data_IF_401413507866
#
_entry.id   IF_401413507866
#
_cell.length_a   1.000
_cell.length_b   1.000
_cell.length_c   1.000
_cell.angle_alpha   90.00
_cell.angle_beta   90.00
_cell.angle_gamma   90.00
#
_symmetry.space_group_name_H-M   'P 1'
#
loop_
_entity.id
_entity.type
_entity.pdbx_description
1 polymer ?
#
# COMPACT_ATOMS: atom_id res chain seq x y z
N UNK A 1 7.54 -24.31 6.25
CA UNK A 1 7.82 -25.70 5.75
C UNK A 1 8.72 -24.62 5.12
N UNK A 2 10.39 -25.39 4.83
CA UNK A 2 11.18 -24.78 3.99
C UNK A 2 11.23 -25.32 2.34
N UNK A 3 11.44 -25.17 1.91
CA UNK A 3 11.08 -25.16 -0.01
C UNK A 3 10.28 -24.67 0.04
N UNK A 4 9.36 -24.45 -0.59
CA UNK A 4 8.29 -23.46 -1.01
C UNK A 4 8.95 -22.58 -1.81
N UNK A 5 8.60 -22.59 -3.36
CA UNK A 5 8.59 -21.74 -4.35
C UNK A 5 7.83 -20.37 -4.05
N UNK A 6 8.66 -19.33 -4.09
CA UNK A 6 7.96 -18.19 -3.84
C UNK A 6 7.94 -17.36 -4.75
N UNK A 7 6.98 -17.05 -5.50
CA UNK A 7 6.74 -16.44 -6.71
C UNK A 7 6.27 -14.79 -6.60
N UNK A 8 6.58 -14.01 -6.48
CA UNK A 8 5.79 -12.53 -7.47
C UNK A 8 5.39 -12.46 -8.95
N UNK A 9 4.05 -11.83 -8.73
CA UNK A 9 3.15 -12.39 -10.25
C UNK A 9 2.90 -10.61 -10.38
N UNK A 10 2.76 -9.92 -11.53
CA UNK A 10 2.01 -8.64 -12.00
C UNK A 10 1.24 -8.97 -12.84
N UNK A 11 -0.03 -8.89 -12.71
CA UNK A 11 -0.54 -8.27 -13.75
C UNK A 11 -2.41 -8.50 -13.93
N UNK A 12 -2.90 -8.21 -14.21
CA UNK A 12 -4.76 -7.84 -14.50
C UNK A 12 -5.67 -9.10 -13.68
N UNK A 13 -6.55 -8.60 -12.84
CA UNK A 13 -7.37 -9.47 -12.68
C UNK A 13 -8.14 -10.10 -14.35
N UNK A 14 -8.84 -11.41 -14.40
CA UNK A 14 -9.19 -11.53 -15.61
C UNK A 14 -10.65 -11.94 -15.09
N UNK A 15 -11.06 -11.93 -14.05
CA UNK A 15 -12.40 -11.98 -13.25
C UNK A 15 -12.78 -11.28 -11.77
N UNK A 16 -13.84 -11.22 -11.30
CA UNK A 16 -13.92 -10.91 -10.23
C UNK A 16 -13.17 -12.06 -9.01
N UNK A 17 -12.43 -11.45 -7.91
CA UNK A 17 -12.13 -12.69 -6.64
C UNK A 17 -13.53 -13.12 -6.65
N UNK A 18 -13.60 -14.39 -6.18
CA UNK A 18 -14.75 -15.10 -5.60
C UNK A 18 -15.18 -15.67 -4.60
N UNK A 19 -15.43 -14.76 -3.55
CA UNK A 19 -14.90 -15.39 -1.76
C UNK A 19 -16.01 -16.78 -1.64
N UNK A 20 -15.76 -17.73 -0.82
CA UNK A 20 -16.43 -18.85 -0.70
C UNK A 20 -16.40 -19.31 0.78
N UNK A 21 -16.75 -19.62 1.79
CA UNK A 21 -16.57 -20.18 2.72
C UNK A 21 -16.31 -21.69 3.02
N UNK A 22 -15.48 -22.24 3.53
CA UNK A 22 -15.15 -23.57 3.71
C UNK A 22 -16.37 -24.10 4.85
N UNK A 23 -16.77 -25.50 5.02
CA UNK A 23 -17.40 -25.86 6.06
C UNK A 23 -16.75 -25.81 7.41
N UNK A 24 -15.66 -25.21 7.62
CA UNK A 24 -15.34 -24.64 8.79
C UNK A 24 -15.42 -23.67 8.89
N UNK A 25 -16.12 -22.72 8.67
CA UNK A 25 -16.63 -21.29 8.06
C UNK A 25 -14.86 -20.14 7.98
N UNK A 26 -13.87 -21.40 7.46
CA UNK A 26 -12.74 -20.20 6.41
C UNK A 26 -13.00 -19.78 5.62
N UNK A 27 -12.68 -18.09 5.73
CA UNK A 27 -12.71 -17.39 4.31
C UNK A 27 -11.94 -17.86 3.16
N UNK A 28 -11.87 -17.90 1.87
CA UNK A 28 -11.24 -18.25 0.80
C UNK A 28 -11.73 -17.40 -0.22
N UNK A 29 -10.94 -16.38 -0.77
CA UNK A 29 -11.25 -15.90 -2.18
C UNK A 29 -10.21 -16.88 -3.32
N UNK A 30 -10.84 -16.50 -4.17
CA UNK A 30 -10.23 -17.26 -5.89
C UNK A 30 -10.07 -16.31 -6.78
N UNK A 31 -9.35 -16.31 -7.58
CA UNK A 31 -8.92 -15.42 -8.75
C UNK A 31 -7.96 -15.45 -9.27
N UNK A 32 -8.19 -15.06 -10.87
CA UNK A 32 -7.28 -15.27 -11.59
C UNK A 32 -6.78 -14.24 -12.23
N UNK A 33 -5.43 -14.24 -12.45
CA UNK A 33 -4.63 -12.81 -12.79
C UNK A 33 -3.90 -13.25 -14.04
N UNK A 34 -4.15 -12.71 -15.11
CA UNK A 34 -3.51 -12.68 -16.46
C UNK A 34 -2.18 -11.22 -16.15
N UNK A 35 -0.86 -12.05 -16.43
CA UNK A 35 0.31 -11.65 -16.82
C UNK A 35 0.94 -11.52 -17.98
N UNK A 36 0.44 -10.90 -19.04
CA UNK A 36 1.51 -10.56 -20.06
C UNK A 36 2.62 -9.66 -20.46
N UNK A 37 3.22 -10.35 -21.25
CA UNK A 37 4.86 -9.69 -20.98
C UNK A 37 4.71 -9.21 -22.78
N UNK A 38 5.45 -7.62 -22.44
CA UNK A 38 5.34 -6.89 -23.58
C UNK A 38 6.55 -6.72 -24.40
N UNK A 39 6.43 -6.66 -25.07
CA UNK A 39 7.85 -6.52 -26.39
C UNK A 39 7.76 -5.17 -27.17
N UNK A 40 8.76 -5.05 -27.20
CA UNK A 40 8.96 -3.84 -28.90
C UNK A 40 9.84 -4.51 -29.66
N UNK A 41 8.95 -4.41 -30.68
CA UNK A 41 9.32 -4.87 -32.17
C UNK A 41 9.99 -3.49 -32.79
N UNK A 42 11.50 -3.57 -32.94
CA UNK A 42 12.18 -2.08 -33.53
C UNK A 42 11.92 -2.34 -35.03
N UNK A 43 11.05 -3.70 -35.99
CA UNK A 43 10.99 -3.35 -37.17
C UNK A 43 9.71 -3.13 -37.41
N UNK A 44 8.58 -3.14 -36.93
CA UNK A 44 7.07 -2.53 -36.45
C UNK A 44 7.27 -1.02 -35.83
N UNK A 45 8.51 -0.91 -35.39
CA UNK A 45 8.24 0.19 -33.82
C UNK A 45 7.06 -0.31 -33.20
N UNK A 46 6.62 -1.10 -32.90
CA UNK A 46 5.14 -0.99 -31.95
C UNK A 46 5.05 -2.10 -30.85
N UNK A 47 4.88 -2.10 -29.91
CA UNK A 47 4.76 -3.05 -28.76
C UNK A 47 3.83 -3.97 -29.22
N UNK A 48 4.39 -5.19 -29.11
CA UNK A 48 3.54 -6.65 -28.92
C UNK A 48 3.28 -7.09 -27.43
N UNK A 49 2.33 -7.82 -27.34
CA UNK A 49 1.89 -8.65 -26.42
C UNK A 49 2.41 -9.79 -26.61
N UNK A 50 3.17 -10.49 -25.89
CA UNK A 50 3.65 -11.53 -25.80
C UNK A 50 2.46 -12.84 -25.40
N UNK A 51 2.54 -13.97 -25.08
CA UNK A 51 2.05 -14.94 -24.65
C UNK A 51 2.07 -14.98 -23.18
N UNK A 52 0.24 -14.55 -22.82
CA UNK A 52 0.06 -14.40 -21.47
C UNK A 52 -0.38 -15.73 -20.31
N UNK A 53 0.44 -15.82 -19.47
CA UNK A 53 0.60 -16.46 -18.28
C UNK A 53 -0.68 -16.32 -17.70
N UNK A 54 -1.99 -17.14 -17.32
CA UNK A 54 -2.60 -17.72 -16.49
C UNK A 54 -2.47 -17.71 -14.75
N UNK A 55 -2.52 -17.40 -13.80
CA UNK A 55 -2.20 -17.72 -12.65
C UNK A 55 -3.69 -17.88 -11.76
N UNK A 56 -4.46 -19.10 -11.35
CA UNK A 56 -5.33 -19.43 -10.63
C UNK A 56 -4.41 -19.24 -8.67
N UNK A 57 -5.46 -17.86 -8.31
CA UNK A 57 -4.90 -17.28 -6.81
C UNK A 57 -5.85 -17.59 -6.11
N UNK A 58 -5.54 -18.18 -4.82
CA UNK A 58 -5.61 -18.72 -3.45
C UNK A 58 -5.92 -17.78 -2.19
N UNK A 59 -6.10 -17.09 -1.71
CA UNK A 59 -6.04 -16.29 -0.30
C UNK A 59 -7.10 -16.99 0.66
N UNK A 60 -6.65 -16.14 1.74
CA UNK A 60 -7.57 -17.27 2.76
C UNK A 60 -7.95 -16.26 3.94
N UNK A 61 -8.85 -16.50 4.77
CA UNK A 61 -9.04 -15.75 6.11
C UNK A 61 -9.70 -14.36 5.93
N UNK A 62 -9.26 -13.37 6.67
CA UNK A 62 -9.61 -11.79 6.33
C UNK A 62 -8.84 -11.27 5.13
N UNK A 63 -7.97 -11.58 4.81
CA UNK A 63 -7.43 -11.11 3.22
C UNK A 63 -8.38 -11.41 2.21
N UNK A 64 -8.89 -12.73 2.19
CA UNK A 64 -10.17 -12.86 1.07
C UNK A 64 -11.11 -12.21 1.18
N UNK A 65 -11.40 -11.75 1.76
CA UNK A 65 -12.89 -10.56 2.31
C UNK A 65 -12.17 -9.36 2.29
N UNK A 66 -11.25 -9.01 2.70
CA UNK A 66 -10.27 -7.37 1.99
C UNK A 66 -10.36 -7.53 0.32
N UNK A 67 -9.92 -8.72 -0.41
CA UNK A 67 -9.89 -8.95 -1.32
C UNK A 67 -10.96 -8.78 -2.66
N UNK A 68 -12.01 -9.58 -1.70
CA UNK A 68 -12.88 -9.57 -2.46
C UNK A 68 -14.01 -8.37 -2.51
N UNK A 69 -13.75 -7.50 -1.38
CA UNK A 69 -14.46 -6.15 -1.58
C UNK A 69 -13.61 -5.26 -2.17
N UNK A 70 -11.79 -5.61 -2.41
CA UNK A 70 -11.54 -4.39 -2.97
C UNK A 70 -11.00 -3.85 -4.26
N UNK A 71 -10.84 -5.47 -4.67
CA UNK A 71 -10.50 -5.78 -6.09
C UNK A 71 -11.75 -6.37 -6.70
N UNK A 72 -11.89 -5.20 -8.33
CA UNK A 72 -12.14 -5.99 -9.16
C UNK A 72 -11.55 -6.85 -10.56
N UNK A 73 -13.01 -7.17 -11.48
CA UNK A 73 -12.10 -7.83 -13.19
C UNK A 73 -11.22 -6.35 -13.42
N UNK A 74 -10.29 -6.36 -13.85
CA UNK A 74 -9.32 -5.55 -15.22
C UNK A 74 -8.71 -4.96 -13.88
N UNK A 75 -8.18 -5.23 -13.30
CA UNK A 75 -7.42 -3.91 -12.28
C UNK A 75 -6.12 -4.99 -12.07
N UNK A 76 -4.80 -4.20 -12.48
CA UNK A 76 -3.63 -4.60 -11.97
C UNK A 76 -3.31 -4.58 -10.47
N UNK A 77 -2.97 -6.24 -9.86
CA UNK A 77 -2.40 -6.22 -9.31
C UNK A 77 -0.42 -6.78 -9.13
N UNK A 78 -0.34 -6.69 -7.83
CA UNK A 78 0.89 -7.33 -7.50
C UNK A 78 0.49 -8.46 -6.46
N UNK A 79 0.89 -9.49 -6.44
CA UNK A 79 0.39 -11.09 -5.87
C UNK A 79 1.52 -11.61 -5.67
N UNK A 80 1.95 -11.83 -4.45
CA UNK A 80 2.86 -12.56 -3.88
C UNK A 80 2.37 -13.98 -3.05
N UNK A 81 2.96 -15.18 -3.22
CA UNK A 81 2.63 -16.41 -2.51
C UNK A 81 3.56 -17.65 -3.26
N UNK A 82 3.38 -18.59 -2.55
CA UNK A 82 4.00 -19.83 -2.68
C UNK A 82 3.23 -20.75 -4.17
N UNK A 83 4.38 -21.07 -5.16
CA UNK A 83 3.34 -21.90 -6.30
C UNK A 83 3.41 -23.81 -5.85
N UNK A 84 2.20 -23.83 -6.03
CA UNK A 84 1.70 -25.49 -6.24
C UNK A 84 1.94 -25.45 -7.46
N UNK A 85 2.34 -27.01 -7.73
CA UNK A 85 1.85 -27.11 -8.83
C UNK A 85 0.77 -28.89 -8.20
N UNK A 86 -0.09 -28.72 -9.07
CA UNK A 86 -1.33 -29.83 -8.89
C UNK A 86 -1.70 -30.87 -10.23
N UNK A 87 -1.55 -32.11 -10.15
CA UNK A 87 -2.17 -32.91 -11.39
C UNK A 87 -3.40 -32.98 -10.93
N UNK A 88 -4.17 -33.73 -12.31
CA UNK A 88 -5.32 -34.04 -12.25
C UNK A 88 -5.95 -34.83 -13.30
N UNK A 89 -6.82 -35.87 -13.41
CA UNK A 89 -7.10 -36.44 -14.04
C UNK A 89 -8.47 -35.51 -15.15
N UNK A 90 -8.39 -35.60 -16.55
CA UNK A 90 -9.62 -34.83 -16.93
C UNK A 90 -10.73 -36.21 -17.09
N UNK A 91 -12.08 -35.87 -17.45
CA UNK A 91 -13.05 -36.83 -17.87
C UNK A 91 -13.03 -37.56 -19.10
N UNK A 92 -11.42 -37.64 -19.83
CA UNK A 92 -11.24 -38.20 -20.70
C UNK A 92 -10.02 -39.07 -20.51
N UNK A 93 -10.01 -38.98 -18.70
CA UNK A 93 -8.58 -39.75 -18.64
C UNK A 93 -6.79 -38.92 -18.86
N UNK A 94 -7.08 -37.73 -19.21
CA UNK A 94 -5.86 -37.04 -19.36
C UNK A 94 -5.29 -36.52 -18.42
N UNK A 95 -4.08 -36.64 -17.88
CA UNK A 95 -3.43 -36.16 -17.00
C UNK A 95 -3.20 -34.64 -17.18
N UNK A 96 -3.36 -33.72 -16.70
CA UNK A 96 -3.14 -32.63 -16.53
C UNK A 96 -2.93 -31.79 -15.30
N UNK A 97 -1.60 -30.74 -15.65
CA UNK A 97 -1.13 -30.02 -14.57
C UNK A 97 -1.54 -28.84 -14.92
N UNK A 98 -1.76 -28.18 -13.36
CA UNK A 98 -2.42 -26.94 -13.23
C UNK A 98 -0.98 -26.47 -12.02
N UNK A 99 -0.78 -25.01 -12.09
CA UNK A 99 -0.50 -24.23 -11.07
C UNK A 99 -1.28 -22.97 -10.33
N UNK A 100 -1.23 -23.45 -9.60
CA UNK A 100 -1.97 -22.78 -8.78
C UNK A 100 -0.64 -21.55 -7.66
N UNK A 101 -1.46 -20.56 -7.42
CA UNK A 101 -0.68 -19.44 -6.20
C UNK A 101 -1.48 -19.80 -4.91
N UNK A 102 -1.13 -20.03 -3.43
CA UNK A 102 -1.50 -19.59 -2.51
C UNK A 102 -0.46 -18.00 -2.50
N UNK A 103 -1.65 -17.56 -2.17
CA UNK A 103 -1.20 -15.92 -2.14
C UNK A 103 -0.93 -15.56 -0.39
N UNK A 104 0.31 -15.05 -0.25
CA UNK A 104 0.94 -14.33 1.42
C UNK A 104 0.38 -13.06 1.44
N UNK A 105 0.91 -11.98 -0.07
CA UNK A 105 0.41 -10.77 0.04
C UNK A 105 -0.03 -10.46 -1.13
N UNK A 106 -0.95 -9.58 -1.43
CA UNK A 106 -1.66 -9.17 -2.74
C UNK A 106 -2.54 -7.62 -2.35
N UNK A 107 -1.97 -6.99 -3.40
CA UNK A 107 -1.87 -5.20 -3.16
C UNK A 107 -2.73 -4.97 -5.01
N UNK A 108 -3.49 -3.56 -5.03
CA UNK A 108 -3.83 -2.92 -6.10
C UNK A 108 -2.18 -2.70 -6.49
N UNK A 109 -1.70 -2.65 -7.85
CA UNK A 109 -0.55 -1.71 -8.52
C UNK A 109 -1.01 -0.40 -8.84
N UNK A 110 0.13 0.55 -8.13
CA UNK A 110 -0.52 2.31 -8.03
C UNK A 110 0.51 2.58 -9.25
N UNK A 111 0.95 2.08 -10.31
CA UNK A 111 1.58 2.49 -11.72
C UNK A 111 1.08 3.30 -12.63
N UNK A 112 -0.93 2.94 -12.58
CA UNK A 112 -1.89 3.94 -13.39
C UNK A 112 -2.91 4.08 -12.66
N UNK A 113 -2.93 3.82 -11.20
CA UNK A 113 -4.18 4.14 -10.59
C UNK A 113 -3.86 4.75 -9.30
N UNK A 114 -4.86 4.89 -8.26
CA UNK A 114 -4.68 5.66 -6.67
C UNK A 114 -5.03 4.57 -6.13
N UNK A 115 -5.19 4.50 -5.02
CA UNK A 115 -5.75 4.03 -4.12
C UNK A 115 -5.67 4.43 -2.58
N UNK A 116 -7.23 4.50 -2.05
CA UNK A 116 -7.26 4.93 -0.74
C UNK A 116 -7.76 3.16 0.38
N UNK A 117 -6.16 3.65 1.36
CA UNK A 117 -6.52 2.49 2.11
C UNK A 117 -7.18 2.83 3.48
N UNK A 118 -8.27 1.78 3.99
CA UNK A 118 -8.63 1.50 4.74
C UNK A 118 -8.59 0.82 5.90
N UNK A 119 -7.88 0.56 6.99
CA UNK A 119 -7.21 -0.03 7.91
C UNK A 119 -8.37 -0.80 8.36
N UNK A 120 -9.03 -2.43 8.15
CA UNK A 120 -9.87 -2.97 8.89
C UNK A 120 -9.09 -3.33 10.19
N UNK A 121 -9.60 -3.03 11.17
CA UNK A 121 -9.62 -3.36 12.56
C UNK A 121 -9.71 -5.05 12.76
N UNK A 122 -8.42 -5.81 12.46
CA UNK A 122 -8.29 -7.30 12.82
C UNK A 122 -8.94 -7.44 13.96
N UNK A 123 -9.79 -8.56 14.23
CA UNK A 123 -10.54 -9.02 15.71
C UNK A 123 -9.84 -9.42 16.63
N UNK A 124 -8.87 -9.05 17.08
CA UNK A 124 -7.88 -8.97 18.05
C UNK A 124 -8.16 -8.14 19.28
N UNK A 125 -8.99 -8.76 20.54
CA UNK A 125 -8.94 -8.55 21.80
C UNK A 125 -8.58 -7.07 22.11
N UNK A 126 -9.41 -6.11 21.74
CA UNK A 126 -9.42 -4.82 22.53
C UNK A 126 -10.14 -4.89 23.76
N UNK A 127 -9.38 -5.05 24.69
CA UNK A 127 -9.73 -4.69 26.29
C UNK A 127 -10.59 -3.75 26.02
N UNK A 128 -12.05 -3.42 26.32
CA UNK A 128 -12.31 -2.23 26.38
C UNK A 128 -11.86 -1.72 27.96
N UNK A 129 -11.21 -0.59 27.76
CA UNK A 129 -11.53 0.35 29.17
C UNK A 129 -12.41 0.74 29.11
N UNK A 130 -13.58 0.47 29.75
CA UNK A 130 -14.57 0.81 30.58
C UNK A 130 -14.52 2.35 31.61
N UNK A 131 -14.24 3.44 30.94
CA UNK A 131 -14.16 4.53 31.65
C UNK A 131 -15.95 4.38 32.52
N UNK A 132 -16.10 3.95 33.46
CA UNK A 132 -17.10 4.75 34.38
C UNK A 132 -17.18 5.70 34.27
N UNK A 133 -17.94 6.63 34.37
CA UNK A 133 -18.45 7.97 34.72
C UNK A 133 -19.15 7.98 35.84
N UNK A 134 -18.84 8.57 37.14
CA UNK A 134 -19.31 8.55 37.92
C UNK A 134 -19.82 9.98 38.27
N UNK A 135 -20.74 10.51 38.01
CA UNK A 135 -21.40 11.80 38.13
C UNK A 135 -21.57 12.03 39.63
N UNK A 136 -20.72 12.90 40.64
CA UNK A 136 -21.39 13.00 41.81
C UNK A 136 -20.62 14.80 42.56
N UNK A 137 -22.42 15.17 42.74
CA UNK A 137 -21.98 16.85 42.75
C UNK A 137 -21.21 16.96 44.60
N UNK A 138 -20.51 17.86 45.11
CA UNK A 138 -19.99 18.24 46.17
C UNK A 138 -19.62 19.32 46.12
N UNK A 139 -19.85 20.67 46.66
CA UNK A 139 -19.43 22.22 47.15
C UNK A 139 -18.68 21.70 48.14
N UNK A 140 -17.54 22.53 48.61
CA UNK A 140 -17.55 23.79 49.91
C UNK A 140 -15.73 23.47 49.62
N UNK A 141 -15.30 24.78 49.59
CA UNK A 141 -14.45 26.04 50.20
C UNK A 141 -13.36 25.07 51.00
N UNK A 142 -12.25 26.28 50.93
CA UNK A 142 -11.16 26.27 51.84
C UNK A 142 -9.91 26.03 51.25
N UNK A 143 -8.95 27.13 51.46
CA UNK A 143 -7.84 27.85 52.27
C UNK A 143 -6.16 27.47 51.71
N UNK A 144 -5.85 28.17 51.47
CA UNK A 144 -4.30 28.17 51.85
C UNK A 144 -3.28 27.23 51.11
N UNK A 145 -2.38 27.93 50.28
CA UNK A 145 -1.24 28.44 50.81
C UNK A 145 0.21 27.47 49.81
N UNK A 146 1.01 28.25 49.66
CA UNK A 146 2.25 27.76 49.47
C UNK A 146 2.72 26.85 48.59
N UNK A 147 3.52 27.16 47.90
CA UNK A 147 4.94 27.50 47.51
C UNK A 147 6.17 26.27 47.37
N UNK A 148 6.74 26.53 45.52
CA UNK A 148 7.59 25.08 45.35
C UNK A 148 7.50 24.52 44.26
N UNK A 149 8.10 25.76 43.13
CA UNK A 149 9.39 25.39 42.55
C UNK A 149 9.69 24.08 42.16
N UNK A 150 10.25 23.94 40.46
CA UNK A 150 11.31 23.12 40.32
C UNK A 150 10.59 22.05 39.25
N UNK A 151 10.58 21.91 37.75
CA UNK A 151 11.54 22.24 37.50
C UNK A 151 12.01 20.34 36.49
N UNK A 152 11.73 20.39 35.40
CA UNK A 152 11.85 19.17 34.44
C UNK A 152 11.44 19.08 33.32
N UNK A 153 12.57 19.57 32.40
CA UNK A 153 12.68 19.83 31.21
C UNK A 153 12.55 18.30 30.49
N UNK A 154 11.32 17.74 29.86
CA UNK A 154 11.56 16.50 29.01
C UNK A 154 12.36 17.34 27.61
N UNK A 155 13.39 16.68 27.44
CA UNK A 155 14.12 17.12 26.07
C UNK A 155 13.32 16.77 25.06
N UNK A 156 12.97 17.14 23.81
CA UNK A 156 12.25 16.39 22.49
C UNK A 156 13.32 15.65 21.89
N UNK A 157 12.72 14.60 22.19
CA UNK A 157 13.29 13.30 20.71
C UNK A 157 13.26 13.82 19.89
N UNK A 158 14.83 13.75 19.10
CA UNK A 158 15.02 14.20 18.00
C UNK A 158 14.66 13.46 16.95
N UNK A 159 13.54 13.39 15.58
CA UNK A 159 13.24 13.67 14.61
C UNK A 159 13.77 13.38 13.75
N UNK A 160 14.61 12.52 13.14
CA UNK A 160 15.55 12.66 12.10
C UNK A 160 14.69 13.05 10.91
N UNK A 161 13.41 12.95 11.00
CA UNK A 161 12.79 13.57 9.05
C UNK A 161 12.18 15.06 9.42
N UNK A 162 12.55 15.65 10.44
CA UNK A 162 12.18 17.00 10.20
C UNK A 162 13.12 17.96 9.84
N UNK A 163 12.48 18.03 8.85
CA UNK A 163 12.97 19.37 7.92
C UNK A 163 12.88 20.33 8.59
N UNK A 164 13.82 21.44 8.53
CA UNK A 164 13.77 22.93 9.23
C UNK A 164 13.40 23.74 8.56
N UNK A 165 12.58 24.12 8.74
CA UNK A 165 11.64 25.40 7.77
C UNK A 165 12.91 26.82 8.13
N UNK A 166 12.95 27.29 7.05
CA UNK A 166 13.87 28.70 7.07
C UNK A 166 13.14 29.80 7.94
N UNK A 167 13.74 30.38 9.09
CA UNK A 167 13.47 31.65 9.72
C UNK A 167 13.46 32.85 8.71
N UNK A 168 12.38 33.18 8.59
CA UNK A 168 11.99 34.18 8.07
C UNK A 168 12.75 35.67 8.97
N UNK A 169 13.59 36.07 8.45
CA UNK A 169 14.23 37.36 9.04
C UNK A 169 13.55 38.72 8.54
N UNK A 170 12.64 39.29 9.00
CA UNK A 170 12.16 40.51 8.85
C UNK A 170 13.08 41.86 8.43
N UNK A 171 13.92 42.70 7.74
CA UNK A 171 14.11 43.95 7.71
C UNK A 171 13.88 44.91 6.67
N UNK A 172 13.50 45.68 6.95
CA UNK A 172 12.12 47.28 6.52
C UNK A 172 13.66 47.85 5.97
N UNK A 173 13.41 48.38 4.82
CA UNK A 173 14.02 49.62 4.60
C UNK A 173 14.50 49.79 3.41
N UNK A 174 13.62 50.90 2.14
CA UNK A 174 13.92 51.84 1.37
C UNK A 174 14.60 51.82 0.14
N UNK A 175 13.56 52.29 -0.79
CA UNK A 175 13.86 53.38 -1.79
C UNK A 175 14.71 52.93 -2.80
N UNK A 176 14.00 53.09 -3.84
CA UNK A 176 14.60 54.20 -5.10
C UNK A 176 15.08 53.13 -6.14
N UNK A 177 14.61 53.61 -8.14
CA UNK A 177 15.77 54.07 -8.67
C UNK A 177 16.19 52.68 -9.64
N UNK A 178 14.97 53.26 -10.90
CA UNK A 178 15.26 53.02 -12.27
C UNK A 178 16.84 52.51 -12.92
N UNK A 179 16.50 51.82 -13.90
CA UNK A 179 17.56 51.37 -15.00
C UNK A 179 17.49 49.88 -15.07
N UNK A 180 17.28 50.29 -17.02
CA UNK A 180 17.50 49.37 -17.93
C UNK A 180 18.61 48.58 -18.16
N UNK A 181 18.39 47.88 -19.11
CA UNK A 181 19.62 46.70 -19.49
C UNK A 181 19.42 45.58 -19.98
N UNK A 182 19.17 45.66 -21.33
CA UNK A 182 19.24 44.47 -22.08
C UNK A 182 20.41 43.10 -22.27
N UNK A 183 20.71 42.18 -22.53
CA UNK A 183 21.56 41.45 -23.11
C UNK A 183 21.42 39.90 -22.53
N UNK A 184 21.15 39.18 -23.36
CA UNK A 184 21.70 37.92 -24.08
C UNK A 184 22.28 36.66 -23.46
N UNK A 185 21.97 35.93 -23.85
CA UNK A 185 22.16 34.21 -23.94
C UNK A 185 22.80 33.43 -22.67
N UNK A 186 22.09 32.36 -22.87
CA UNK A 186 22.99 30.94 -22.87
C UNK A 186 23.25 30.04 -21.67
N UNK A 187 22.87 29.26 -21.99
CA UNK A 187 23.17 28.18 -21.47
C UNK A 187 21.66 27.28 -20.44
N UNK A 188 21.18 26.36 -21.29
CA UNK A 188 20.74 25.30 -20.43
C UNK A 188 21.41 23.97 -19.97
N UNK A 189 21.41 23.69 -19.25
CA UNK A 189 21.57 22.34 -18.64
C UNK A 189 20.51 21.95 -18.55
N UNK A 190 20.30 20.92 -19.49
CA UNK A 190 19.52 20.14 -18.98
C UNK A 190 20.02 18.66 -18.02
N UNK A 191 19.72 18.66 -16.65
CA UNK A 191 19.89 17.42 -15.80
C UNK A 191 18.60 16.26 -16.63
N UNK A 192 19.03 15.28 -17.42
CA UNK A 192 18.31 14.07 -17.33
C UNK A 192 19.30 13.12 -16.97
N UNK A 193 18.33 11.80 -16.00
CA UNK A 193 18.97 11.10 -15.58
C UNK A 193 19.43 9.83 -16.67
N UNK A 194 20.59 9.14 -16.46
CA UNK A 194 20.21 8.53 -17.36
C UNK A 194 19.34 7.01 -17.18
N UNK A 195 18.56 6.26 -17.45
CA UNK A 195 18.15 5.14 -17.78
C UNK A 195 17.80 5.28 -18.54
#
# INVERSE_FOLDING_TARGET
MAGETVITVVGNLVDDPELRFTPSGAAVAKFRVASTPRTFDRQSNEWKDGESLFLTCSVWRQAAENVAESLQRGMRVIVQGRLKQRSYEDREGVKRTVYELDVDEVGASLRSATAKVTKTSGGGGGRGQQGGGFGGGGQQQGGGGWGGQQGGGGAPVDDPWATSAPAGGQQQGGGGGWGGGSGSSGGGYSDEPPF
#
